data_IF_706015500523
#
_entry.id   IF_706015500523
#
_cell.length_a   1.000
_cell.length_b   1.000
_cell.length_c   1.000
_cell.angle_alpha   90.00
_cell.angle_beta   90.00
_cell.angle_gamma   90.00
#
_symmetry.space_group_name_H-M   'P 1'
#
loop_
_entity.id
_entity.type
_entity.pdbx_description
1 polymer ?
#
# COMPACT_ATOMS: atom_id res chain seq x y z
N UNK A 1 -33.83 5.54 0.41
CA UNK A 1 -34.28 6.60 1.53
C UNK A 1 -35.18 4.96 2.68
N UNK A 2 -35.80 4.22 2.61
CA UNK A 2 -36.13 3.02 3.25
C UNK A 2 -35.17 2.42 3.98
N UNK A 3 -34.08 1.93 2.96
CA UNK A 3 -32.97 0.94 3.19
C UNK A 3 -31.99 1.52 4.30
N UNK A 4 -31.70 2.77 4.21
CA UNK A 4 -31.11 3.64 4.89
C UNK A 4 -31.45 3.62 6.61
N UNK A 5 -32.92 3.77 6.39
CA UNK A 5 -33.42 4.12 7.95
C UNK A 5 -33.24 2.75 8.30
N UNK A 6 -33.46 1.89 7.39
CA UNK A 6 -32.97 0.25 8.11
C UNK A 6 -32.12 0.05 8.85
N UNK A 7 -30.97 0.12 7.66
CA UNK A 7 -29.57 -0.02 7.70
C UNK A 7 -29.23 0.87 9.45
N UNK A 8 -29.35 2.04 9.89
CA UNK A 8 -29.28 3.10 10.83
C UNK A 8 -29.56 1.96 11.87
N UNK A 9 -31.18 2.00 12.04
CA UNK A 9 -31.75 1.70 13.11
C UNK A 9 -31.24 -0.11 13.31
N UNK A 10 -30.35 -1.16 12.84
CA UNK A 10 -29.58 -2.34 12.78
C UNK A 10 -28.06 -1.75 13.57
N UNK A 11 -27.71 -1.02 12.91
CA UNK A 11 -26.19 0.14 13.66
C UNK A 11 -27.05 0.43 14.91
N UNK A 12 -28.01 0.85 15.13
CA UNK A 12 -28.10 1.40 17.04
C UNK A 12 -28.16 0.26 17.35
N UNK A 13 -28.81 -0.58 17.19
CA UNK A 13 -29.77 -2.11 18.07
C UNK A 13 -28.39 -2.59 18.52
N UNK A 14 -27.01 -2.71 17.42
CA UNK A 14 -25.36 -3.53 17.45
C UNK A 14 -25.10 -2.40 18.73
N UNK A 15 -24.93 -1.70 18.61
CA UNK A 15 -24.22 -0.69 19.05
C UNK A 15 -24.92 -0.65 20.81
N UNK A 16 -25.97 -1.18 21.02
CA UNK A 16 -26.88 -1.02 22.41
C UNK A 16 -26.44 -2.30 22.85
N UNK A 17 -26.40 -3.48 22.14
CA UNK A 17 -25.77 -4.82 23.01
C UNK A 17 -23.93 -5.09 22.91
N UNK A 18 -23.49 -3.86 22.20
CA UNK A 18 -22.14 -4.20 22.16
C UNK A 18 -21.30 -3.79 23.93
N UNK A 19 -20.26 -4.65 24.19
CA UNK A 19 -19.82 -4.34 25.52
C UNK A 19 -19.25 -2.84 25.31
N UNK A 20 -19.37 -1.64 26.54
CA UNK A 20 -18.38 -0.95 26.13
C UNK A 20 -17.02 -0.66 26.10
N UNK A 21 -16.90 0.27 25.35
CA UNK A 21 -15.01 0.37 25.57
C UNK A 21 -14.59 1.32 25.53
N UNK A 22 -13.76 1.88 26.75
CA UNK A 22 -13.77 3.05 27.33
C UNK A 22 -12.84 4.32 26.74
N UNK A 23 -11.64 3.48 25.77
CA UNK A 23 -11.41 3.77 24.81
C UNK A 23 -12.09 4.44 23.61
N UNK A 24 -13.07 3.59 23.23
CA UNK A 24 -13.99 4.38 22.21
C UNK A 24 -14.56 5.32 22.47
N UNK A 25 -14.41 6.65 22.05
CA UNK A 25 -15.07 7.81 21.86
C UNK A 25 -14.57 8.50 20.82
N UNK A 26 -15.00 9.78 20.53
CA UNK A 26 -14.86 10.94 19.77
C UNK A 26 -13.01 11.39 20.09
N UNK A 27 -12.85 12.04 19.05
CA UNK A 27 -11.56 12.87 19.87
C UNK A 27 -12.08 13.90 19.51
N UNK A 28 -11.01 14.60 21.00
CA UNK A 28 -11.20 16.39 20.96
C UNK A 28 -11.21 17.13 19.98
N UNK A 29 -11.81 17.70 20.32
CA UNK A 29 -12.48 18.74 19.16
C UNK A 29 -11.43 19.58 18.35
N UNK A 30 -10.39 20.23 19.28
CA UNK A 30 -8.74 20.53 19.08
C UNK A 30 -8.00 19.72 18.43
N UNK A 31 -8.41 18.56 18.22
CA UNK A 31 -7.40 17.59 17.25
C UNK A 31 -8.19 17.71 16.33
N UNK A 32 -9.23 17.93 15.88
CA UNK A 32 -9.55 17.46 14.20
C UNK A 32 -9.03 18.79 13.35
N UNK A 33 -8.99 17.97 12.19
CA UNK A 33 -8.16 18.71 11.11
C UNK A 33 -9.12 20.17 10.50
N UNK A 34 -8.38 20.90 11.01
CA UNK A 34 -9.37 22.15 10.46
C UNK A 34 -8.30 23.36 9.48
N UNK A 35 -6.77 22.54 9.28
CA UNK A 35 -6.25 23.22 8.21
C UNK A 35 -5.55 22.16 7.02
N UNK A 36 -6.03 21.83 5.82
CA UNK A 36 -6.10 20.81 4.89
C UNK A 36 -4.57 21.94 3.50
N UNK A 37 -3.59 21.06 4.08
CA UNK A 37 -2.99 21.85 3.05
C UNK A 37 -3.25 21.00 1.46
N UNK A 38 -3.24 21.33 0.37
CA UNK A 38 -3.42 20.28 -0.72
C UNK A 38 -1.82 19.33 -0.73
N UNK A 39 -2.11 17.95 -0.62
CA UNK A 39 -1.48 16.95 -0.82
C UNK A 39 -1.25 16.89 -2.18
N UNK A 40 -1.79 16.84 -3.33
CA UNK A 40 -2.32 16.70 -4.89
C UNK A 40 -2.14 15.06 -5.25
N UNK A 41 -3.09 14.76 -4.40
CA UNK A 41 -2.96 13.23 -3.93
C UNK A 41 -4.11 12.17 -5.08
N UNK A 42 -5.18 13.87 -6.18
CA UNK A 42 -6.09 13.07 -6.77
C UNK A 42 -5.48 13.81 -8.28
N UNK A 43 -6.11 12.86 -9.23
CA UNK A 43 -5.86 12.98 -10.83
C UNK A 43 -7.21 13.33 -11.50
N UNK A 44 -7.18 13.92 -12.14
CA UNK A 44 -8.77 14.06 -12.86
C UNK A 44 -8.18 13.05 -14.32
N UNK A 45 -7.24 12.76 -14.79
CA UNK A 45 -6.77 12.05 -16.34
C UNK A 45 -7.82 10.77 -16.03
N UNK A 46 -7.90 10.53 -16.67
CA UNK A 46 -8.49 8.94 -16.73
C UNK A 46 -7.73 8.57 -18.28
N UNK A 47 -7.72 7.40 -18.02
CA UNK A 47 -7.13 6.35 -19.61
C UNK A 47 -8.35 5.16 -19.54
N UNK A 48 -8.44 5.36 -21.62
CA UNK A 48 -9.20 4.18 -21.49
C UNK A 48 -8.96 3.02 -22.14
N UNK A 49 -9.85 2.01 -21.95
CA UNK A 49 -9.78 0.88 -21.65
C UNK A 49 -8.48 0.56 -23.58
N UNK A 50 -8.76 1.21 -23.94
CA UNK A 50 -8.06 0.57 -25.40
C UNK A 50 -6.17 1.32 -25.14
N UNK A 51 -5.97 2.73 -24.98
CA UNK A 51 -4.97 2.82 -24.26
C UNK A 51 -4.41 2.14 -23.00
N UNK A 52 -5.21 1.37 -22.26
CA UNK A 52 -4.71 0.33 -20.90
C UNK A 52 -4.48 -1.08 -21.65
N UNK A 53 -4.70 -1.08 -22.84
CA UNK A 53 -4.52 -2.73 -23.29
C UNK A 53 -2.92 -2.65 -24.51
N UNK A 54 -2.87 -1.12 -24.73
CA UNK A 54 -1.83 -0.77 -25.48
C UNK A 54 -0.75 -0.58 -24.56
N UNK A 55 -0.58 0.14 -23.43
CA UNK A 55 -0.08 0.02 -22.37
C UNK A 55 0.98 -1.19 -21.83
N UNK A 56 -0.52 -2.24 -21.73
CA UNK A 56 -0.18 -3.69 -21.45
C UNK A 56 0.78 -4.59 -22.13
N UNK A 57 0.32 -4.06 -23.70
CA UNK A 57 0.70 -5.19 -24.72
C UNK A 57 2.39 -4.42 -24.69
N UNK A 58 2.98 -3.26 -24.21
CA UNK A 58 4.32 -2.93 -24.74
C UNK A 58 4.65 -3.32 -23.59
N UNK A 59 4.44 -3.49 -22.82
CA UNK A 59 4.88 -3.79 -21.14
C UNK A 59 5.31 -5.61 -21.71
N UNK A 60 4.48 -6.41 -22.03
CA UNK A 60 4.79 -7.83 -22.55
C UNK A 60 5.75 -7.80 -23.63
N UNK A 61 5.51 -7.07 -24.52
CA UNK A 61 6.78 -7.30 -25.83
C UNK A 61 7.90 -6.66 -24.94
N UNK A 62 8.18 -5.69 -24.16
CA UNK A 62 9.36 -5.48 -23.79
C UNK A 62 10.07 -6.78 -22.72
N UNK A 63 8.95 -7.72 -22.09
CA UNK A 63 9.75 -8.45 -21.23
C UNK A 63 10.32 -9.55 -22.16
N UNK A 64 9.33 -10.22 -23.61
CA UNK A 64 9.35 -10.65 -24.29
C UNK A 64 10.47 -10.93 -25.24
N UNK A 65 11.09 -9.26 -25.24
CA UNK A 65 12.81 -9.37 -26.11
C UNK A 65 13.99 -10.35 -25.38
N UNK A 66 13.72 -10.72 -24.21
CA UNK A 66 14.47 -11.50 -23.66
C UNK A 66 14.00 -13.00 -23.96
N UNK A 67 14.79 -14.05 -24.63
CA UNK A 67 14.75 -15.52 -25.28
C UNK A 67 14.84 -16.63 -24.11
N UNK A 68 14.84 -15.64 -22.85
CA UNK A 68 14.87 -16.53 -21.94
C UNK A 68 13.29 -16.81 -21.14
N UNK A 69 12.49 -15.61 -21.42
CA UNK A 69 11.29 -15.21 -20.97
C UNK A 69 9.91 -16.28 -21.77
N UNK A 70 9.28 -16.78 -21.14
CA UNK A 70 8.44 -18.03 -21.94
C UNK A 70 7.09 -17.66 -21.63
N UNK A 71 6.35 -16.82 -20.59
CA UNK A 71 5.38 -16.35 -20.27
C UNK A 71 5.47 -15.21 -19.28
N UNK A 72 4.25 -13.89 -20.02
CA UNK A 72 3.85 -12.79 -19.23
C UNK A 72 2.51 -12.91 -18.42
N UNK A 73 2.10 -12.10 -17.32
CA UNK A 73 1.14 -11.75 -16.98
C UNK A 73 1.30 -10.48 -16.72
N UNK A 74 0.43 -9.42 -17.26
CA UNK A 74 0.05 -8.18 -16.86
C UNK A 74 -0.99 -7.48 -16.57
N UNK A 75 -0.89 -6.33 -16.23
CA UNK A 75 -2.67 -6.27 -14.97
C UNK A 75 -1.91 -4.38 -14.69
N UNK A 76 -3.32 -3.55 -15.41
CA UNK A 76 -3.47 -2.32 -15.04
C UNK A 76 -4.96 -1.88 -14.40
N UNK A 77 -4.23 -1.27 -13.54
CA UNK A 77 -5.87 -0.59 -12.22
C UNK A 77 -5.84 0.97 -12.22
N UNK A 78 -6.98 1.77 -12.37
CA UNK A 78 -7.23 2.81 -12.20
C UNK A 78 -8.56 2.84 -10.78
N UNK A 79 -8.10 3.29 -9.65
CA UNK A 79 -8.68 3.97 -8.69
C UNK A 79 -8.95 5.35 -9.02
N UNK A 80 -10.48 5.97 -8.78
CA UNK A 80 -10.27 7.14 -7.80
C UNK A 80 -11.63 7.01 -6.96
N UNK A 81 -11.12 7.44 -5.99
CA UNK A 81 -12.21 7.44 -4.87
C UNK A 81 -12.49 8.74 -4.08
N UNK A 82 -13.55 8.80 -3.16
CA UNK A 82 -14.19 10.23 -2.91
C UNK A 82 -14.67 9.66 -1.40
N UNK A 83 -13.75 10.37 -0.61
CA UNK A 83 -13.89 9.98 1.20
C UNK A 83 -14.55 11.06 1.60
N UNK A 84 -15.45 10.95 2.34
CA UNK A 84 -16.73 11.82 3.01
C UNK A 84 -16.64 11.24 4.73
N UNK A 85 -15.99 11.88 5.88
CA UNK A 85 -16.40 11.90 7.07
C UNK A 85 -17.10 12.88 7.47
N UNK A 86 -18.15 12.57 8.20
CA UNK A 86 -19.29 13.12 8.99
C UNK A 86 -19.38 12.61 10.02
N UNK A 87 -19.14 13.45 11.46
CA UNK A 87 -19.12 12.70 12.81
C UNK A 87 -20.52 13.56 14.06
N UNK A 88 -20.88 13.49 14.92
CA UNK A 88 -21.90 13.86 15.44
C UNK A 88 -21.21 15.08 16.58
N UNK A 89 -19.97 15.47 16.65
CA UNK A 89 -19.47 16.37 16.57
C UNK A 89 -19.23 17.73 16.28
N UNK A 90 -19.68 17.94 14.59
CA UNK A 90 -20.01 18.51 14.07
C UNK A 90 -19.16 18.44 12.68
N UNK A 91 -17.55 17.28 12.72
CA UNK A 91 -17.13 17.46 12.14
C UNK A 91 -17.35 16.77 10.58
N UNK A 92 -17.06 17.46 9.38
CA UNK A 92 -17.48 17.16 7.92
C UNK A 92 -16.98 17.86 7.00
N UNK A 93 -15.79 16.65 6.38
CA UNK A 93 -15.23 17.22 5.47
C UNK A 93 -14.86 15.85 4.77
N UNK A 94 -14.24 15.76 3.47
CA UNK A 94 -13.97 15.03 2.39
C UNK A 94 -12.01 15.51 1.42
N UNK A 95 -12.12 14.26 0.97
CA UNK A 95 -11.04 14.63 -0.28
C UNK A 95 -11.21 13.57 -1.07
N UNK A 96 -11.17 13.62 -2.00
CA UNK A 96 -10.71 12.61 -3.08
C UNK A 96 -9.24 12.11 -3.44
N UNK A 97 -9.16 11.26 -3.82
CA UNK A 97 -7.89 10.80 -4.36
C UNK A 97 -7.83 9.40 -5.91
N UNK A 98 -6.89 9.23 -5.82
CA UNK A 98 -6.45 8.32 -6.79
C UNK A 98 -5.41 7.26 -7.00
N UNK A 99 -5.46 6.69 -7.89
CA UNK A 99 -4.23 5.42 -7.93
C UNK A 99 -4.30 4.89 -9.12
N UNK A 100 -3.04 4.93 -10.01
CA UNK A 100 -2.72 4.30 -11.26
C UNK A 100 -1.97 3.03 -11.27
N UNK A 101 -2.05 2.18 -11.37
CA UNK A 101 -0.96 0.90 -10.99
C UNK A 101 -0.76 0.05 -12.51
N UNK A 102 0.28 -0.67 -13.06
CA UNK A 102 0.74 -1.37 -13.59
C UNK A 102 2.17 -2.35 -13.25
N UNK A 103 1.27 -3.49 -13.70
CA UNK A 103 2.38 -4.65 -13.28
C UNK A 103 2.99 -5.54 -14.27
N UNK A 104 4.14 -6.33 -14.48
CA UNK A 104 4.09 -7.59 -14.90
C UNK A 104 5.18 -8.46 -14.41
N UNK A 105 4.43 -9.62 -14.14
CA UNK A 105 4.89 -10.86 -13.88
C UNK A 105 5.65 -11.42 -14.80
N UNK A 106 6.95 -11.97 -14.90
CA UNK A 106 7.66 -12.76 -16.05
C UNK A 106 8.36 -13.66 -15.37
N UNK A 107 7.81 -14.99 -16.73
CA UNK A 107 8.27 -16.35 -16.55
C UNK A 107 9.85 -16.37 -16.91
N UNK A 108 10.80 -16.97 -16.50
CA UNK A 108 11.89 -17.65 -17.37
C UNK A 108 11.85 -18.92 -16.76
N UNK A 109 12.63 -19.26 -18.13
CA UNK A 109 12.90 -21.14 -18.35
C UNK A 109 14.05 -21.24 -18.90
N UNK A 110 15.31 -22.09 -18.07
CA UNK A 110 16.73 -22.62 -18.40
C UNK A 110 16.95 -23.63 -18.21
N UNK A 111 17.80 -24.61 -19.04
CA UNK A 111 18.26 -25.96 -18.76
C UNK A 111 17.52 -26.55 -17.77
N UNK A 112 15.64 -26.40 -18.33
CA UNK A 112 14.48 -27.42 -17.34
C UNK A 112 14.20 -26.60 -16.36
N UNK A 113 15.12 -25.36 -15.36
CA UNK A 113 14.20 -24.21 -14.17
C UNK A 113 13.74 -23.66 -14.84
N UNK A 114 12.69 -22.89 -13.88
CA UNK A 114 11.75 -22.46 -14.39
C UNK A 114 12.12 -21.37 -12.78
N UNK A 115 11.81 -20.10 -13.34
CA UNK A 115 12.11 -19.02 -12.30
C UNK A 115 10.54 -17.88 -12.74
N UNK A 116 10.18 -17.28 -11.14
CA UNK A 116 9.49 -15.78 -11.76
C UNK A 116 9.71 -15.02 -10.92
N UNK A 117 9.79 -13.93 -11.47
CA UNK A 117 9.52 -11.95 -10.47
C UNK A 117 9.05 -11.32 -11.44
N UNK A 118 8.24 -9.98 -10.80
CA UNK A 118 7.75 -8.85 -11.29
C UNK A 118 8.34 -7.78 -11.00
N UNK A 119 7.68 -6.64 -12.00
CA UNK A 119 8.07 -5.15 -11.77
C UNK A 119 6.77 -4.62 -11.40
N UNK A 120 6.54 -3.32 -10.93
CA UNK A 120 5.15 -2.79 -10.85
C UNK A 120 5.68 -1.51 -10.65
N UNK A 121 4.80 -0.44 -10.98
CA UNK A 121 4.45 1.41 -10.87
C UNK A 121 3.34 1.13 -9.96
N UNK A 122 3.00 2.23 -9.32
CA UNK A 122 1.96 2.91 -8.80
C UNK A 122 2.21 3.96 -8.42
N UNK A 123 1.40 4.53 -8.31
CA UNK A 123 1.46 6.87 -8.34
C UNK A 123 -0.14 6.99 -8.23
N UNK A 124 -0.11 8.41 -7.96
CA UNK A 124 -1.42 9.04 -7.74
C UNK A 124 -1.91 10.06 -8.92
N UNK A 125 -1.11 9.87 -10.24
CA UNK A 125 -0.74 10.44 -11.18
C UNK A 125 -0.55 9.79 -12.40
N UNK A 126 -1.18 9.29 -13.26
CA UNK A 126 -1.06 9.08 -14.29
C UNK A 126 0.23 9.18 -15.32
N UNK A 127 0.44 10.77 -14.97
CA UNK A 127 1.69 11.22 -15.87
C UNK A 127 2.75 10.76 -15.14
N UNK A 128 2.98 10.11 -13.87
CA UNK A 128 4.12 9.86 -12.96
C UNK A 128 4.17 8.34 -13.24
N UNK A 129 3.94 7.15 -14.00
CA UNK A 129 3.60 6.25 -13.96
C UNK A 129 5.16 5.59 -14.85
N UNK A 130 5.68 4.71 -14.76
CA UNK A 130 6.39 4.05 -15.43
C UNK A 130 6.57 4.32 -16.91
N UNK A 131 7.42 4.37 -17.86
CA UNK A 131 7.01 3.80 -19.78
C UNK A 131 7.16 2.20 -19.11
N UNK A 132 5.80 1.78 -20.00
CA UNK A 132 5.89 0.07 -20.12
C UNK A 132 6.92 -0.58 -20.65
N UNK A 133 7.59 -0.29 -21.07
CA UNK A 133 9.15 -1.09 -21.87
C UNK A 133 9.54 -1.12 -20.72
N UNK A 134 9.92 0.00 -19.70
CA UNK A 134 10.95 0.01 -18.81
C UNK A 134 10.38 -1.40 -17.87
N UNK A 135 9.21 -1.37 -17.25
CA UNK A 135 8.39 -2.29 -16.52
C UNK A 135 8.71 -3.92 -17.01
N UNK A 136 8.44 -3.60 -17.99
CA UNK A 136 8.60 -5.10 -18.47
C UNK A 136 10.21 -5.62 -18.87
N UNK A 137 11.46 -4.80 -19.36
CA UNK A 137 12.27 -5.40 -19.05
C UNK A 137 13.12 -5.82 -17.77
N UNK A 138 12.41 -4.85 -16.88
CA UNK A 138 13.02 -4.87 -15.42
C UNK A 138 12.18 -6.01 -14.89
N UNK A 139 10.86 -6.29 -15.40
CA UNK A 139 10.41 -7.85 -15.07
C UNK A 139 10.98 -8.84 -15.33
N UNK A 140 11.66 -9.14 -16.52
CA UNK A 140 12.50 -9.89 -17.24
C UNK A 140 13.48 -10.12 -16.87
N UNK A 141 14.43 -9.18 -16.42
CA UNK A 141 16.20 -9.00 -15.88
C UNK A 141 15.51 -9.38 -14.36
N UNK A 142 14.82 -9.14 -13.89
CA UNK A 142 14.91 -9.68 -12.20
C UNK A 142 14.48 -11.05 -12.19
N UNK A 143 13.95 -11.13 -13.10
CA UNK A 143 13.51 -13.65 -13.85
C UNK A 143 14.40 -13.81 -13.85
N UNK A 144 15.65 -13.52 -15.23
CA UNK A 144 16.46 -14.20 -15.56
C UNK A 144 17.76 -13.86 -14.23
N UNK A 145 17.69 -13.16 -13.62
CA UNK A 145 18.67 -13.00 -12.20
C UNK A 145 18.52 -14.20 -11.38
N UNK A 146 16.98 -14.72 -11.39
CA UNK A 146 16.66 -15.74 -10.25
C UNK A 146 17.47 -17.36 -11.09
N UNK A 147 17.44 -17.55 -12.19
CA UNK A 147 17.92 -18.87 -12.89
C UNK A 147 18.72 -19.23 -12.24
N UNK A 148 18.90 -20.69 -12.09
CA UNK A 148 20.15 -21.55 -12.03
C UNK A 148 20.50 -21.16 -10.38
N UNK A 149 19.47 -21.19 -9.53
CA UNK A 149 19.67 -20.63 -7.79
C UNK A 149 20.62 -22.01 -7.22
N UNK A 150 21.79 -21.74 -6.56
CA UNK A 150 22.67 -22.10 -5.97
C UNK A 150 22.04 -22.81 -4.15
N UNK A 151 22.16 -23.88 -4.00
CA UNK A 151 22.12 -23.88 -2.67
C UNK A 151 23.38 -23.65 -1.79
N UNK A 152 22.70 -22.72 -0.40
CA UNK A 152 24.54 -22.73 0.60
C UNK A 152 23.40 -23.20 1.79
N UNK A 153 24.69 -23.40 2.50
CA UNK A 153 24.68 -24.07 3.73
C UNK A 153 24.16 -23.15 4.77
N UNK A 154 23.56 -23.42 5.82
CA UNK A 154 22.84 -22.51 7.50
C UNK A 154 23.91 -22.04 7.49
N UNK A 155 24.23 -20.71 8.08
CA UNK A 155 25.33 -20.11 8.45
C UNK A 155 24.66 -18.57 8.73
N UNK A 156 25.50 -18.10 9.77
CA UNK A 156 25.28 -16.73 10.37
C UNK A 156 26.08 -15.51 9.52
N UNK A 157 25.26 -15.05 8.40
CA UNK A 157 25.92 -13.91 7.85
C UNK A 157 24.83 -12.44 7.89
N UNK A 158 25.33 -11.62 7.10
CA UNK A 158 24.93 -10.15 6.97
C UNK A 158 23.71 -10.43 5.92
N UNK A 159 22.63 -10.13 5.49
CA UNK A 159 21.54 -9.72 4.88
C UNK A 159 21.37 -8.48 4.70
N UNK A 160 21.35 -8.34 3.30
CA UNK A 160 20.40 -7.22 2.85
C UNK A 160 18.98 -7.45 1.74
N UNK A 161 18.48 -6.42 2.59
CA UNK A 161 16.80 -6.61 1.88
C UNK A 161 17.02 -5.75 0.61
N UNK A 162 16.17 -6.34 -0.44
CA UNK A 162 16.26 -5.52 -1.75
C UNK A 162 14.79 -4.62 -0.90
N UNK A 163 14.99 -3.70 -2.06
CA UNK A 163 13.92 -2.49 -1.76
C UNK A 163 12.37 -2.51 -1.41
N UNK A 164 11.86 -3.78 -2.21
CA UNK A 164 10.51 -4.44 -2.36
C UNK A 164 10.29 -5.22 -1.06
N UNK A 165 11.06 -5.74 -0.43
CA UNK A 165 10.88 -6.25 0.64
C UNK A 165 11.26 -5.82 2.04
N UNK A 166 12.20 -4.64 1.98
CA UNK A 166 12.07 -3.89 3.04
C UNK A 166 11.40 -3.29 3.79
N UNK A 167 10.54 -3.15 3.19
CA UNK A 167 9.33 -2.67 3.59
C UNK A 167 8.34 -3.61 4.74
N UNK A 168 8.56 -4.64 4.59
CA UNK A 168 8.21 -5.99 5.51
C UNK A 168 8.63 -5.47 7.11
N UNK A 169 9.49 -5.07 7.02
CA UNK A 169 10.18 -4.63 8.55
C UNK A 169 9.52 -4.03 9.26
N UNK A 170 9.53 -2.56 8.53
CA UNK A 170 8.00 -1.55 8.92
C UNK A 170 6.90 -1.72 8.94
N UNK A 171 5.97 -2.85 8.17
CA UNK A 171 5.02 -3.29 8.26
C UNK A 171 4.87 -4.00 9.65
N UNK A 172 6.43 -5.09 10.47
CA UNK A 172 5.69 -5.88 11.73
C UNK A 172 6.33 -4.97 12.49
N UNK A 173 6.99 -3.64 12.55
CA UNK A 173 7.40 -2.99 13.40
C UNK A 173 6.04 -2.08 13.56
N UNK A 174 5.09 -1.54 12.63
CA UNK A 174 3.71 -1.03 12.39
C UNK A 174 2.76 -1.52 13.18
N UNK A 175 2.55 -3.00 13.10
CA UNK A 175 1.73 -3.74 13.43
C UNK A 175 2.10 -4.30 15.37
N UNK A 176 3.59 -4.31 15.63
CA UNK A 176 3.59 -4.42 16.92
C UNK A 176 3.69 -3.18 17.31
N UNK A 177 3.62 -1.93 17.49
CA UNK A 177 3.41 -0.70 17.75
C UNK A 177 2.12 -0.39 18.30
N UNK A 178 1.09 -0.63 17.11
CA UNK A 178 -0.52 -0.78 17.08
C UNK A 178 -0.92 -0.90 18.65
N UNK A 179 -1.35 -0.12 19.03
CA UNK A 179 -2.36 0.04 20.54
C UNK A 179 -3.01 -0.80 20.64
N UNK A 180 -3.91 -1.61 19.73
CA UNK A 180 -4.63 -2.86 19.88
C UNK A 180 -4.03 -4.29 20.09
N UNK A 181 -2.54 -3.95 19.00
CA UNK A 181 -1.55 -5.13 19.73
C UNK A 181 -1.27 -5.24 21.23
N UNK A 182 -1.03 -4.19 21.41
CA UNK A 182 -0.18 -3.95 23.27
C UNK A 182 -1.27 -4.16 23.92
N UNK A 183 -2.55 -3.48 23.65
CA UNK A 183 -3.71 -4.20 24.89
C UNK A 183 -4.10 -5.30 24.78
N UNK A 184 -4.18 -5.98 23.59
CA UNK A 184 -4.65 -7.64 23.87
C UNK A 184 -3.47 -8.70 24.27
N UNK A 185 -2.19 -7.89 24.44
CA UNK A 185 -1.43 -8.87 25.38
C UNK A 185 -0.40 -9.46 24.30
N UNK A 186 -0.57 -9.10 22.51
CA UNK A 186 -0.44 -10.22 21.65
C UNK A 186 0.96 -9.61 20.80
N UNK A 187 1.49 -8.26 21.15
CA UNK A 187 2.85 -7.46 21.07
C UNK A 187 3.75 -8.14 21.26
N UNK A 188 5.26 -8.24 20.93
CA UNK A 188 6.26 -8.88 21.70
C UNK A 188 6.99 -7.51 22.21
N UNK A 189 6.62 -6.24 21.80
CA UNK A 189 6.70 -4.71 22.18
C UNK A 189 5.81 -4.61 23.25
N UNK A 190 5.07 -5.10 24.00
CA UNK A 190 4.04 -4.99 25.32
C UNK A 190 4.47 -3.83 25.96
N UNK A 191 5.69 -4.60 26.36
CA UNK A 191 6.22 -4.29 27.70
C UNK A 191 8.01 -3.11 27.51
N UNK A 192 7.78 -2.69 26.17
CA UNK A 192 9.06 -1.83 25.57
C UNK A 192 8.79 -0.31 25.87
N UNK A 193 7.41 0.26 26.12
CA UNK A 193 7.26 1.69 26.44
C UNK A 193 8.60 2.42 26.94
N UNK A 194 9.10 3.62 26.31
CA UNK A 194 10.58 4.19 26.94
C UNK A 194 11.57 3.20 26.60
N UNK A 195 11.55 1.72 26.19
CA UNK A 195 12.84 1.32 25.70
C UNK A 195 13.39 1.70 24.53
N UNK A 196 14.41 1.37 23.92
CA UNK A 196 15.51 1.39 22.93
C UNK A 196 15.17 0.55 22.24
N UNK A 197 14.65 0.14 20.92
CA UNK A 197 14.59 -1.39 20.23
C UNK A 197 15.25 -1.17 18.81
N UNK A 198 16.00 0.20 18.49
CA UNK A 198 16.76 -0.30 17.28
C UNK A 198 18.06 0.47 17.89
N UNK A 199 19.11 0.63 17.14
CA UNK A 199 20.08 1.79 17.54
C UNK A 199 19.94 2.65 17.07
N UNK A 200 20.38 3.79 17.78
CA UNK A 200 20.26 5.45 18.28
C UNK A 200 20.42 6.30 16.21
N UNK A 201 21.34 5.23 15.15
CA UNK A 201 21.37 5.93 14.22
C UNK A 201 20.13 5.09 13.58
N UNK A 202 19.16 4.60 13.61
CA UNK A 202 18.12 4.24 13.14
C UNK A 202 16.48 5.45 13.47
N UNK A 203 15.96 6.68 12.46
CA UNK A 203 15.21 7.11 13.08
C UNK A 203 14.00 6.50 12.12
N UNK A 204 12.95 6.15 12.18
CA UNK A 204 11.25 6.02 11.41
C UNK A 204 10.19 7.44 12.24
N UNK A 205 10.10 7.32 10.67
CA UNK A 205 9.04 8.62 10.82
C UNK A 205 7.44 8.43 10.12
N UNK A 206 6.33 8.45 10.98
CA UNK A 206 5.33 8.24 10.11
C UNK A 206 5.05 9.55 9.80
N UNK A 207 4.47 9.85 8.44
CA UNK A 207 3.94 11.22 7.99
C UNK A 207 3.22 11.24 6.62
N UNK A 208 1.98 11.47 6.81
CA UNK A 208 0.53 11.35 6.71
C UNK A 208 0.74 12.40 5.33
N UNK A 209 1.39 13.04 5.33
CA UNK A 209 0.79 14.54 4.45
C UNK A 209 2.27 14.84 3.88
N UNK A 210 2.69 13.63 2.87
CA UNK A 210 3.76 13.62 1.68
C UNK A 210 2.72 14.29 0.00
N UNK A 211 3.31 15.39 -0.01
CA UNK A 211 2.65 15.63 -1.45
C UNK A 211 2.85 14.17 -2.54
N UNK A 212 1.75 13.81 -3.10
CA UNK A 212 1.78 12.52 -4.21
C UNK A 212 1.89 11.67 -3.38
N UNK A 213 2.10 11.31 -2.14
CA UNK A 213 2.25 10.11 -1.36
C UNK A 213 1.01 9.11 -1.57
N UNK A 214 1.10 7.89 -1.74
CA UNK A 214 -0.08 6.85 -1.96
C UNK A 214 -0.24 6.40 -1.02
N UNK A 215 0.22 6.78 0.00
CA UNK A 215 -0.17 6.22 1.68
C UNK A 215 -0.85 8.06 3.16
N UNK A 216 -0.70 9.27 1.90
CA UNK A 216 -1.34 10.24 2.19
C UNK A 216 -2.62 10.52 2.69
N UNK A 217 -3.09 10.96 3.92
CA UNK A 217 -4.44 11.50 3.66
C UNK A 217 -4.38 12.64 4.54
N UNK A 218 -5.91 13.69 3.94
CA UNK A 218 -5.81 14.78 4.97
C UNK A 218 -6.26 14.91 6.32
N UNK A 219 -7.01 13.84 6.87
CA UNK A 219 -6.89 13.42 7.85
C UNK A 219 -7.30 11.98 8.13
N UNK A 220 -7.18 11.21 9.18
CA UNK A 220 -7.93 9.91 9.80
C UNK A 220 -8.80 9.39 9.17
N UNK A 221 -9.97 8.21 10.15
CA UNK A 221 -10.51 7.74 10.14
C UNK A 221 -11.27 8.39 11.53
N UNK A 222 -11.19 9.54 12.26
CA UNK A 222 -11.17 10.42 13.08
C UNK A 222 -11.41 11.56 13.21
N UNK A 223 -10.95 11.99 11.69
CA UNK A 223 -11.03 13.91 11.51
C UNK A 223 -9.63 14.49 11.60
N UNK A 224 -8.63 13.73 12.40
CA UNK A 224 -7.57 14.20 12.97
C UNK A 224 -6.49 14.85 12.03
#
# INVERSE_FOLDING_TARGET
>A
EKNIRTLIGRCIETTKITPEDEFNSLPDKDLLATKISDLNIYDEDHIDNYKKIEYLKEVEDSAFEKNEIVNTESGFSETKSNFILASSDGFLNGYKSSSFSASCVAVAKSNGNMERDYEFTNTCHLSDMFNPSEIGSLAAKKTIQKLNPQKIESEKISIIFDKRISKGILSVLASAISASSIARGTSFLKNKINKEIFSKSINIYDKPNIIKGLGSRYFDDEGV
#
